data_IF_057658352970
#
_entry.id   IF_057658352970
#
_cell.length_a   1.000
_cell.length_b   1.000
_cell.length_c   1.000
_cell.angle_alpha   90.00
_cell.angle_beta   90.00
_cell.angle_gamma   90.00
#
_symmetry.space_group_name_H-M   'P 1'
#
loop_
_entity.id
_entity.type
_entity.pdbx_description
1 polymer ?
#
# COMPACT_ATOMS: atom_id res chain seq x y z
N UNK A 1 21.96 -1.90 -15.17
CA UNK A 1 21.28 -1.93 -14.31
C UNK A 1 21.83 -1.93 -12.64
N UNK A 2 21.80 -1.31 -11.71
CA UNK A 2 21.73 -1.72 -10.08
C UNK A 2 20.94 -2.50 -9.92
N UNK A 3 21.48 -3.44 -9.52
CA UNK A 3 21.06 -4.57 -8.76
C UNK A 3 21.20 -4.44 -7.13
N UNK A 4 19.43 -4.19 -6.42
CA UNK A 4 19.62 -3.48 -5.45
C UNK A 4 20.56 -5.13 -4.70
N UNK A 5 20.91 -5.09 -3.66
CA UNK A 5 21.39 -5.98 -2.72
C UNK A 5 20.21 -7.28 -1.96
N UNK A 6 19.94 -8.54 -2.11
CA UNK A 6 19.16 -9.08 -1.56
C UNK A 6 19.31 -8.46 -0.18
N UNK A 7 17.56 -8.89 -0.11
CA UNK A 7 16.95 -8.05 1.13
C UNK A 7 16.68 -6.76 1.67
N UNK A 8 17.25 -6.14 -0.02
CA UNK A 8 16.47 -4.65 -0.13
C UNK A 8 15.39 -4.62 0.11
N UNK A 9 15.07 -3.16 0.46
CA UNK A 9 13.17 -2.96 0.33
C UNK A 9 13.34 -1.38 0.19
N UNK A 10 12.15 -1.17 -0.33
CA UNK A 10 11.59 0.11 -0.98
C UNK A 10 10.79 0.63 -0.36
N UNK A 11 10.78 2.05 -0.15
CA UNK A 11 9.45 2.83 0.89
C UNK A 11 8.96 4.20 -0.05
N UNK A 12 7.57 3.65 -0.74
CA UNK A 12 6.60 5.01 -0.85
C UNK A 12 6.14 5.67 -0.35
N UNK A 13 6.57 7.18 0.09
CA UNK A 13 5.91 7.85 0.71
C UNK A 13 5.40 8.94 -0.31
N UNK A 14 4.06 8.96 -0.51
CA UNK A 14 2.93 7.87 0.05
C UNK A 14 2.50 7.82 -1.62
N UNK A 15 1.47 6.58 -1.37
CA UNK A 15 0.32 5.67 -2.11
C UNK A 15 0.21 6.77 -3.06
N UNK A 16 -0.65 7.66 -2.38
CA UNK A 16 -1.63 8.65 -3.64
C UNK A 16 -1.19 9.66 -4.75
N UNK A 17 0.45 9.71 -3.76
CA UNK A 17 1.64 10.33 -5.40
C UNK A 17 1.55 10.05 -6.20
N UNK A 18 1.49 8.32 -6.81
CA UNK A 18 1.55 7.70 -7.83
C UNK A 18 0.70 7.87 -9.04
N UNK A 19 -0.53 8.66 -8.64
CA UNK A 19 -1.61 9.01 -9.14
C UNK A 19 -1.97 10.61 -9.29
N UNK A 20 -0.86 11.13 -9.26
CA UNK A 20 -0.67 12.54 -9.28
C UNK A 20 -0.38 13.33 -10.84
N UNK A 21 -0.22 12.10 -11.48
CA UNK A 21 0.39 12.55 -12.88
C UNK A 21 -0.54 11.86 -14.26
N UNK A 22 -1.40 12.22 -14.56
CA UNK A 22 -2.62 11.92 -15.07
C UNK A 22 -2.37 11.28 -16.29
N UNK A 23 -1.15 11.76 -16.91
CA UNK A 23 -0.24 10.88 -17.96
C UNK A 23 0.42 9.25 -17.20
N UNK A 24 0.11 8.92 -16.37
CA UNK A 24 0.93 7.67 -15.60
C UNK A 24 -0.36 6.68 -15.88
N UNK A 25 -0.02 5.27 -15.61
CA UNK A 25 -1.27 4.41 -15.69
C UNK A 25 -2.22 4.42 -13.97
N UNK A 26 -3.32 4.10 -14.52
CA UNK A 26 -4.21 3.91 -13.20
C UNK A 26 -3.46 3.59 -11.86
N UNK A 27 -3.52 3.57 -11.06
CA UNK A 27 -3.21 3.13 -9.78
C UNK A 27 -3.04 1.91 -9.75
N UNK A 28 -4.42 1.26 -10.09
CA UNK A 28 -4.54 -0.25 -9.99
C UNK A 28 -3.60 -0.64 -10.89
N UNK A 29 -3.03 -0.59 -12.28
CA UNK A 29 -2.05 -0.94 -12.85
C UNK A 29 -0.75 -0.65 -12.69
N UNK A 30 -0.50 0.31 -11.49
CA UNK A 30 0.15 0.59 -11.02
C UNK A 30 1.14 -0.09 -10.14
N UNK A 31 0.36 -0.72 -9.14
CA UNK A 31 -0.02 -1.84 -8.04
C UNK A 31 0.41 -3.25 -8.80
N UNK A 32 -0.22 -3.45 -9.56
CA UNK A 32 -0.01 -4.64 -10.25
C UNK A 32 1.50 -4.96 -10.91
N UNK A 33 2.22 -3.49 -11.62
CA UNK A 33 3.28 -3.66 -11.75
C UNK A 33 4.59 -3.83 -10.66
N UNK A 34 3.86 -3.10 -9.89
CA UNK A 34 4.55 -2.96 -8.54
C UNK A 34 5.10 -4.06 -7.94
N UNK A 35 3.67 -5.19 -7.88
CA UNK A 35 3.50 -6.48 -7.37
C UNK A 35 4.51 -7.58 -8.04
N UNK A 36 4.40 -7.60 -9.11
CA UNK A 36 4.86 -7.99 -10.40
C UNK A 36 6.58 -8.29 -10.27
N UNK A 37 6.77 -6.91 -10.09
CA UNK A 37 8.20 -6.14 -9.96
C UNK A 37 8.88 -7.29 -8.72
N UNK A 38 7.92 -7.16 -7.29
CA UNK A 38 8.44 -7.98 -6.18
C UNK A 38 8.57 -9.80 -6.63
N UNK A 39 7.75 -9.63 -6.99
CA UNK A 39 7.44 -11.21 -7.06
C UNK A 39 8.60 -11.47 -8.22
N UNK A 40 9.42 -11.14 -9.01
CA UNK A 40 10.36 -11.46 -9.78
C UNK A 40 11.59 -11.50 -9.14
N UNK A 41 11.58 -10.20 -8.78
CA UNK A 41 12.66 -9.53 -7.94
C UNK A 41 13.18 -10.38 -6.27
N UNK A 42 11.98 -10.53 -5.99
CA UNK A 42 12.38 -10.63 -4.61
C UNK A 42 12.43 -9.85 -3.60
N UNK A 43 12.12 -8.60 -3.88
CA UNK A 43 12.21 -7.44 -3.50
C UNK A 43 10.89 -7.40 -2.29
N UNK A 44 11.18 -6.53 -1.53
CA UNK A 44 9.65 -6.17 -0.41
C UNK A 44 9.46 -4.22 -0.94
N UNK A 45 8.30 -4.45 -1.35
CA UNK A 45 8.08 -3.03 -1.30
C UNK A 45 6.78 -2.37 -0.26
N UNK A 46 7.27 -0.67 0.24
CA UNK A 46 6.04 -0.54 1.25
C UNK A 46 5.51 0.75 0.86
N UNK A 47 4.39 0.36 1.30
CA UNK A 47 3.42 1.82 0.25
C UNK A 47 2.95 2.26 1.56
N UNK A 48 3.30 3.60 2.53
CA UNK A 48 2.81 4.96 3.16
C UNK A 48 1.51 4.84 2.45
N UNK A 49 0.06 4.69 3.34
CA UNK A 49 -0.99 4.97 2.83
C UNK A 49 -1.86 6.08 3.55
N UNK A 50 -2.37 7.30 3.14
CA UNK A 50 -2.85 8.01 3.88
C UNK A 50 -4.60 7.35 4.64
N UNK A 51 -4.83 7.70 5.65
CA UNK A 51 -6.43 7.55 6.05
C UNK A 51 -7.42 8.35 5.45
N UNK A 52 -8.68 7.63 5.55
CA UNK A 52 -9.52 8.66 5.12
C UNK A 52 -10.17 9.40 6.22
N UNK A 53 -10.87 10.55 5.92
CA UNK A 53 -10.98 11.30 7.70
C UNK A 53 -12.52 10.97 7.94
N UNK A 54 -13.33 9.78 7.21
CA UNK A 54 -14.38 9.48 8.23
C UNK A 54 -14.04 8.55 8.72
N UNK A 55 -12.62 7.73 9.02
CA UNK A 55 -12.32 6.94 10.27
C UNK A 55 -12.44 7.76 11.41
N UNK A 56 -12.28 9.28 11.28
CA UNK A 56 -12.27 9.83 12.73
C UNK A 56 -13.55 10.06 13.20
N UNK A 57 -14.78 9.72 12.37
CA UNK A 57 -16.68 9.60 12.69
C UNK A 57 -16.70 7.65 12.94
N UNK A 58 -15.81 7.10 12.73
CA UNK A 58 -16.36 5.86 13.11
C UNK A 58 -16.37 5.49 14.17
N UNK A 59 -15.45 5.61 15.31
CA UNK A 59 -14.95 5.56 16.42
C UNK A 59 -14.23 3.93 16.76
N UNK A 60 -13.68 3.43 15.65
CA UNK A 60 -12.78 2.36 15.35
C UNK A 60 -11.29 2.84 15.73
N UNK A 61 -11.05 1.67 17.23
CA UNK A 61 -9.37 2.29 18.00
C UNK A 61 -8.47 1.83 16.65
N UNK A 62 -8.86 1.00 15.14
CA UNK A 62 -7.81 0.81 14.45
C UNK A 62 -8.30 1.18 13.01
N UNK A 63 -7.49 1.71 11.98
CA UNK A 63 -8.29 1.85 10.63
C UNK A 63 -7.82 0.84 10.43
N UNK A 64 -8.84 0.17 9.23
CA UNK A 64 -8.43 -0.97 8.41
C UNK A 64 -8.50 -0.86 7.28
N UNK A 65 -8.65 -1.55 5.80
CA UNK A 65 -8.03 -1.66 4.36
C UNK A 65 -9.32 -0.94 3.60
N UNK A 66 -10.53 -0.67 4.62
CA UNK A 66 -11.80 -0.10 3.94
C UNK A 66 -11.45 1.32 4.42
N UNK A 67 -10.55 1.70 5.11
CA UNK A 67 -10.71 2.98 5.83
C UNK A 67 -9.22 3.89 5.17
N UNK A 68 -8.53 3.32 4.10
CA UNK A 68 -7.29 3.60 3.15
C UNK A 68 -8.05 4.61 2.06
N UNK A 69 -7.62 6.09 2.02
CA UNK A 69 -7.90 6.72 1.60
C UNK A 69 -7.11 6.65 0.04
N UNK A 70 -8.07 6.35 -1.03
CA UNK A 70 -8.04 6.10 -2.36
C UNK A 70 -8.16 7.75 -3.44
N UNK A 71 -7.95 7.63 -4.04
CA UNK A 71 -7.52 8.96 -5.49
C UNK A 71 -8.95 8.58 -6.28
N UNK A 72 -8.92 7.41 -6.18
CA UNK A 72 -10.38 6.59 -7.28
C UNK A 72 -10.29 5.24 -6.75
N UNK A 73 -11.14 4.28 -7.83
CA UNK A 73 -11.97 3.41 -7.14
C UNK A 73 -10.45 2.18 -7.85
N UNK A 74 -9.71 2.10 -6.45
CA UNK A 74 -8.59 1.09 -7.02
C UNK A 74 -8.74 -0.13 -5.92
N UNK A 75 -8.68 -1.73 -6.67
CA UNK A 75 -8.86 -2.47 -5.52
C UNK A 75 -6.97 -2.77 -5.25
N UNK A 76 -7.28 -2.80 -3.72
CA UNK A 76 -6.16 -3.35 -2.92
C UNK A 76 -6.02 -4.58 -2.62
N UNK A 77 -6.24 -5.69 -3.79
CA UNK A 77 -6.41 -7.20 -3.16
C UNK A 77 -4.57 -7.41 -3.42
N UNK A 78 -4.04 -6.90 -4.31
CA UNK A 78 -2.32 -6.91 -4.79
C UNK A 78 -1.40 -6.72 -3.12
N UNK A 79 -2.03 -5.95 -2.27
CA UNK A 79 -1.39 -6.05 -0.89
C UNK A 79 -1.55 -7.27 -0.15
N UNK A 80 0.08 -7.73 -0.33
CA UNK A 80 0.15 -8.61 0.43
C UNK A 80 0.40 -8.60 2.04
N UNK A 81 0.51 -7.71 2.80
CA UNK A 81 0.05 -7.49 4.42
C UNK A 81 0.33 -5.97 4.56
N UNK A 82 -0.62 -5.56 5.64
CA UNK A 82 -1.10 -4.54 6.25
C UNK A 82 -0.61 -3.79 7.37
N UNK A 83 -0.33 -2.77 7.44
CA UNK A 83 0.11 -2.59 9.00
C UNK A 83 -0.62 -0.97 9.47
N UNK A 84 -1.69 -1.16 10.12
CA UNK A 84 -2.39 0.16 10.60
C UNK A 84 -1.73 0.41 12.18
N UNK A 85 -2.06 1.54 12.23
CA UNK A 85 -1.35 2.54 13.46
C UNK A 85 -2.24 3.85 13.61
N UNK A 86 -2.91 3.64 15.12
CA UNK A 86 -3.65 4.91 15.43
C UNK A 86 -3.51 4.92 17.35
N UNK A 87 -3.15 6.01 17.78
CA UNK A 87 -2.71 6.21 18.93
C UNK A 87 -1.86 5.34 19.94
N UNK A 88 -0.56 5.07 19.23
CA UNK A 88 0.42 4.29 19.65
C UNK A 88 0.03 2.81 19.30
N UNK A 89 -1.45 2.14 19.13
CA UNK A 89 -1.86 0.71 18.90
C UNK A 89 -1.35 0.69 17.14
N UNK A 90 -1.33 -1.00 17.17
CA UNK A 90 -0.35 -0.99 15.70
C UNK A 90 -1.30 -2.46 15.50
N UNK A 91 -1.93 -2.62 13.98
CA UNK A 91 -2.29 -4.32 13.56
C UNK A 91 -1.78 -4.93 12.59
N UNK A 92 -1.07 -5.73 12.50
CA UNK A 92 -0.13 -6.15 11.40
C UNK A 92 -0.93 -7.29 11.16
N UNK A 93 -1.23 -7.16 9.73
CA UNK A 93 -2.15 -8.47 8.81
C UNK A 93 -1.39 -9.26 7.55
N UNK A 94 -0.97 -10.14 7.15
CA UNK A 94 -1.09 -10.75 5.79
C UNK A 94 -2.44 -11.24 5.43
N UNK A 95 -2.17 -11.23 3.92
CA UNK A 95 -3.03 -11.81 3.04
C UNK A 95 -2.92 -12.87 3.67
N UNK A 96 -3.29 -14.13 3.39
CA UNK A 96 -3.42 -15.26 3.48
C UNK A 96 -3.12 -15.91 1.79
N UNK A 97 -2.16 -15.90 1.00
CA UNK A 97 -2.25 -16.09 -0.22
C UNK A 97 -2.50 -17.74 -0.18
N UNK A 98 -3.59 -18.18 -0.84
CA UNK A 98 -3.70 -19.84 -1.47
C UNK A 98 -3.20 -20.48 -2.42
#
# INVERSE_FOLDING_TARGET
MMHSPPNSFAVIDYMQLLDHQRQNPPLVEQLDILHRYCQKSGQTMILISQIDRAFEASGKSLPDIHDVRLPNSTDLSQISATCFLHEGQHRITRANNM
#
